data_IF_155624890429
#
_entry.id   IF_155624890429
#
_cell.length_a   1.000
_cell.length_b   1.000
_cell.length_c   1.000
_cell.angle_alpha   90.00
_cell.angle_beta   90.00
_cell.angle_gamma   90.00
#
_symmetry.space_group_name_H-M   'P 1'
#
loop_
_entity.id
_entity.type
_entity.pdbx_description
1 polymer ?
#
# COMPACT_ATOMS: atom_id res chain seq x y z
N UNK A 1 21.63 -28.49 -0.21
CA UNK A 1 23.15 -27.45 -0.30
C UNK A 1 22.54 -26.18 -1.50
N UNK A 2 21.51 -26.41 -2.07
CA UNK A 2 21.24 -25.69 -2.95
C UNK A 2 20.31 -24.24 -1.93
N UNK A 3 19.66 -25.10 -0.77
CA UNK A 3 18.29 -24.61 -0.91
C UNK A 3 18.76 -23.02 0.58
N UNK A 4 19.96 -23.01 1.37
CA UNK A 4 20.66 -22.19 2.02
C UNK A 4 21.67 -21.05 1.19
N UNK A 5 21.90 -21.00 -0.18
CA UNK A 5 22.11 -20.31 -0.96
C UNK A 5 21.65 -19.38 -1.64
N UNK A 6 20.13 -19.99 -1.79
CA UNK A 6 19.01 -19.06 -2.19
C UNK A 6 18.50 -17.82 -1.12
N UNK A 7 18.66 -18.61 0.32
CA UNK A 7 17.99 -18.07 1.15
C UNK A 7 19.23 -16.71 1.50
N UNK A 8 20.89 -16.82 1.23
CA UNK A 8 21.54 -15.94 1.51
C UNK A 8 21.55 -15.35 0.74
N UNK A 9 20.96 -14.95 -0.90
CA UNK A 9 21.29 -14.28 -1.55
C UNK A 9 20.12 -13.49 -1.47
N UNK A 10 18.73 -13.61 -1.19
CA UNK A 10 17.58 -13.56 -0.90
C UNK A 10 17.57 -12.37 0.44
N UNK A 11 18.30 -12.71 1.58
CA UNK A 11 18.34 -12.12 2.76
C UNK A 11 19.69 -11.14 1.98
N UNK A 12 20.60 -11.15 1.50
CA UNK A 12 21.56 -10.10 0.79
C UNK A 12 20.62 -8.71 -0.35
N UNK A 13 19.74 -9.24 -0.71
CA UNK A 13 19.14 -8.68 -1.23
C UNK A 13 18.02 -7.52 -0.46
N UNK A 14 17.45 -8.22 0.34
CA UNK A 14 16.84 -7.23 1.49
C UNK A 14 17.57 -6.53 1.99
N UNK A 15 18.62 -6.94 2.45
CA UNK A 15 19.37 -5.77 3.67
C UNK A 15 20.30 -4.73 2.74
N UNK A 16 20.76 -5.31 0.85
CA UNK A 16 20.61 -3.94 0.46
C UNK A 16 19.69 -3.13 0.22
N UNK A 17 18.31 -3.38 -0.57
CA UNK A 17 16.99 -2.65 -0.15
C UNK A 17 16.64 -1.91 0.73
N UNK A 18 16.86 -2.56 2.39
CA UNK A 18 16.60 -1.61 3.49
C UNK A 18 17.71 -1.11 3.93
N UNK A 19 19.10 -0.94 3.70
CA UNK A 19 19.84 -0.12 3.04
C UNK A 19 19.87 1.12 2.41
N UNK A 20 19.32 0.69 0.63
CA UNK A 20 18.88 2.11 0.13
C UNK A 20 17.97 2.83 0.29
N UNK A 21 16.66 2.14 1.31
CA UNK A 21 15.53 2.88 1.91
C UNK A 21 15.62 3.40 2.84
N UNK A 22 17.00 3.01 3.61
CA UNK A 22 17.48 3.85 5.07
C UNK A 22 18.35 4.54 4.25
N UNK A 23 19.17 5.01 3.54
CA UNK A 23 19.54 5.84 2.64
C UNK A 23 19.00 7.00 2.04
N UNK A 24 17.50 6.69 1.71
CA UNK A 24 16.44 7.35 0.85
C UNK A 24 15.81 8.00 2.03
N UNK A 25 15.26 7.61 3.21
CA UNK A 25 14.23 8.06 4.08
C UNK A 25 15.40 8.71 5.54
N UNK A 26 16.97 7.84 5.49
CA UNK A 26 17.55 8.62 6.70
C UNK A 26 17.69 10.21 6.30
N UNK A 27 17.85 10.78 5.67
CA UNK A 27 18.33 12.33 5.22
C UNK A 27 16.94 13.11 5.65
N UNK A 28 15.85 12.25 5.52
CA UNK A 28 14.30 12.62 5.98
C UNK A 28 14.13 12.45 7.21
N UNK A 29 14.67 12.02 8.03
CA UNK A 29 15.06 11.43 9.32
C UNK A 29 15.60 12.17 10.26
N UNK A 30 16.95 12.94 9.50
CA UNK A 30 17.79 13.30 10.08
C UNK A 30 17.53 15.06 10.07
N UNK A 31 16.77 15.48 9.15
CA UNK A 31 17.14 17.04 9.73
C UNK A 31 16.53 17.66 10.58
N UNK A 32 17.19 18.70 10.98
CA UNK A 32 16.69 19.61 12.24
C UNK A 32 15.44 20.21 12.21
N UNK A 33 14.67 20.01 12.94
CA UNK A 33 13.14 20.89 12.93
C UNK A 33 13.60 22.49 13.44
N UNK A 34 13.24 22.87 11.99
CA UNK A 34 13.09 24.60 11.70
C UNK A 34 11.74 25.37 11.42
N UNK A 35 10.87 25.50 12.34
CA UNK A 35 10.18 25.65 12.27
C UNK A 35 10.03 27.23 11.50
N UNK A 36 9.49 26.76 10.54
CA UNK A 36 8.77 28.44 8.98
C UNK A 36 7.87 27.94 8.60
N UNK A 37 7.01 29.25 9.08
CA UNK A 37 5.92 29.17 8.34
C UNK A 37 5.65 28.59 6.48
N UNK A 38 5.14 27.96 6.01
CA UNK A 38 5.08 26.91 5.13
C UNK A 38 4.94 28.01 3.73
N UNK A 39 5.31 28.25 2.82
CA UNK A 39 4.81 29.00 1.59
C UNK A 39 3.57 28.84 0.96
N UNK A 40 2.77 29.56 0.93
CA UNK A 40 1.38 29.86 0.34
C UNK A 40 1.68 29.18 -1.43
N UNK A 41 1.14 28.00 -1.61
CA UNK A 41 1.75 27.68 -3.00
C UNK A 41 0.85 28.23 -3.86
N UNK A 42 1.23 28.95 -4.94
CA UNK A 42 0.81 29.98 -6.08
C UNK A 42 0.25 29.38 -7.18
N UNK A 43 -0.92 29.67 -7.98
CA UNK A 43 -1.66 29.35 -8.80
C UNK A 43 -1.12 28.29 -9.98
N UNK A 44 0.31 29.04 -10.10
CA UNK A 44 1.13 28.42 -11.33
C UNK A 44 1.48 26.99 -10.57
N UNK A 45 1.95 26.73 -9.28
CA UNK A 45 2.63 25.38 -8.79
C UNK A 45 0.98 24.33 -8.86
N UNK A 46 -0.04 24.87 -8.64
CA UNK A 46 -1.13 23.90 -8.85
C UNK A 46 -1.26 23.53 -10.82
N UNK A 47 -1.30 24.61 -11.81
CA UNK A 47 -1.19 24.21 -13.14
C UNK A 47 0.02 23.17 -13.36
N UNK A 48 0.52 22.83 -12.70
CA UNK A 48 2.06 22.18 -12.69
C UNK A 48 1.88 20.78 -11.86
N UNK A 49 1.38 21.09 -10.79
CA UNK A 49 0.77 19.70 -10.11
C UNK A 49 -0.49 18.72 -10.47
N UNK A 50 -1.03 19.55 -11.29
CA UNK A 50 -2.36 19.18 -11.92
C UNK A 50 -1.78 18.39 -13.50
N UNK A 51 -1.19 19.42 -14.39
CA UNK A 51 -0.27 18.77 -15.37
C UNK A 51 0.60 16.98 -15.40
N UNK A 52 0.91 17.56 -14.07
CA UNK A 52 2.30 16.20 -13.27
C UNK A 52 1.55 14.81 -13.25
N UNK A 53 0.12 15.34 -12.55
CA UNK A 53 -0.57 14.10 -11.91
C UNK A 53 -1.35 13.54 -13.42
N UNK A 54 -1.55 14.03 -14.46
CA UNK A 54 -2.51 14.01 -15.79
C UNK A 54 -1.10 12.89 -16.69
N UNK A 55 -0.20 13.71 -16.33
CA UNK A 55 0.89 12.93 -17.12
C UNK A 55 1.36 11.72 -16.47
N UNK A 56 1.60 11.38 -15.78
CA UNK A 56 1.58 10.51 -14.41
C UNK A 56 0.56 9.33 -14.61
N UNK A 57 -0.60 9.86 -14.53
CA UNK A 57 -1.70 8.49 -14.83
C UNK A 57 -2.24 8.06 -16.31
N UNK A 58 -1.37 9.01 -17.42
CA UNK A 58 -1.24 8.81 -18.83
C UNK A 58 -0.58 8.10 -19.00
N UNK A 59 0.80 8.33 -18.78
CA UNK A 59 2.07 7.28 -18.99
C UNK A 59 1.95 6.22 -17.95
N UNK A 60 1.21 6.13 -16.59
CA UNK A 60 1.22 4.30 -16.12
C UNK A 60 -0.29 3.95 -16.95
N UNK A 61 -1.00 4.72 -17.57
CA UNK A 61 -1.86 3.90 -17.98
C UNK A 61 -1.30 3.20 -19.70
N UNK A 62 -0.27 3.37 -19.89
CA UNK A 62 0.27 3.37 -21.80
C UNK A 62 1.46 2.73 -21.87
N UNK A 63 2.27 2.96 -20.90
CA UNK A 63 3.59 2.40 -20.82
C UNK A 63 4.27 1.46 -19.16
N UNK A 64 3.15 1.56 -18.17
CA UNK A 64 3.41 0.59 -16.96
C UNK A 64 4.83 1.15 -16.21
N UNK A 65 4.88 0.30 -15.20
CA UNK A 65 6.22 0.77 -14.31
C UNK A 65 7.05 1.29 -14.49
N UNK A 66 8.18 1.51 -15.50
CA UNK A 66 8.72 1.65 -16.80
C UNK A 66 8.71 3.09 -16.80
N UNK A 67 7.53 3.46 -17.34
CA UNK A 67 7.41 5.31 -17.33
C UNK A 67 6.96 5.90 -15.87
N UNK A 68 6.56 5.20 -14.90
CA UNK A 68 6.22 5.93 -13.50
C UNK A 68 8.00 6.23 -13.16
N UNK A 69 8.77 4.99 -13.04
CA UNK A 69 10.18 5.01 -12.58
C UNK A 69 10.78 6.22 -13.39
N UNK A 70 10.71 6.19 -14.55
CA UNK A 70 11.56 7.78 -15.42
C UNK A 70 10.57 8.73 -14.98
N UNK A 71 9.56 8.87 -14.66
CA UNK A 71 9.02 9.93 -14.40
C UNK A 71 9.27 10.82 -12.92
N UNK A 72 9.09 9.19 -12.10
CA UNK A 72 9.66 9.73 -10.64
C UNK A 72 11.06 10.21 -10.53
N UNK A 73 12.20 9.41 -11.30
CA UNK A 73 13.57 10.14 -11.67
C UNK A 73 13.84 11.48 -12.16
N UNK A 74 12.83 11.13 -12.96
CA UNK A 74 12.58 12.98 -13.28
C UNK A 74 11.94 14.04 -12.54
N UNK A 75 11.33 13.51 -11.97
CA UNK A 75 10.95 14.41 -10.80
C UNK A 75 12.35 15.22 -9.77
N UNK A 76 12.90 13.90 -9.46
CA UNK A 76 14.25 13.69 -8.67
C UNK A 76 15.25 14.39 -8.70
N UNK A 77 15.43 14.99 -10.02
CA UNK A 77 16.53 15.60 -11.17
C UNK A 77 16.32 16.89 -11.11
N UNK A 78 15.10 17.06 -11.10
CA UNK A 78 14.69 19.06 -11.63
C UNK A 78 15.40 19.76 -10.09
N UNK A 79 15.19 20.96 -10.55
CA UNK A 79 15.61 22.01 -9.44
C UNK A 79 14.43 22.41 -8.24
N UNK A 80 13.58 21.15 -7.84
CA UNK A 80 12.40 20.99 -7.59
C UNK A 80 13.04 19.91 -6.03
N UNK A 81 14.29 19.40 -5.76
CA UNK A 81 14.90 18.72 -4.64
C UNK A 81 14.94 18.99 -4.07
N UNK A 82 15.60 19.76 -3.31
CA UNK A 82 15.80 20.61 -2.24
C UNK A 82 14.34 21.46 -1.62
N UNK A 83 13.60 22.07 -2.17
CA UNK A 83 12.86 22.25 -1.86
C UNK A 83 11.13 21.62 -1.30
N UNK A 84 11.48 20.32 -2.63
CA UNK A 84 10.54 19.37 -2.17
C UNK A 84 10.98 18.31 -1.06
N UNK A 85 12.43 18.19 -0.89
CA UNK A 85 13.46 17.16 0.35
C UNK A 85 13.03 17.79 1.70
N UNK A 86 13.10 19.38 2.00
CA UNK A 86 12.42 20.49 3.01
C UNK A 86 10.93 20.10 3.49
N UNK A 87 10.30 20.34 2.33
CA UNK A 87 8.83 19.82 2.83
C UNK A 87 8.47 19.02 2.76
N UNK A 88 9.09 17.12 2.21
CA UNK A 88 8.17 16.26 2.63
C UNK A 88 9.18 15.55 4.13
N UNK A 89 10.58 16.64 4.67
CA UNK A 89 10.33 16.33 5.90
C UNK A 89 9.38 16.94 7.26
N UNK A 90 8.64 17.50 6.54
CA UNK A 90 7.75 17.85 7.70
C UNK A 90 6.25 17.26 7.74
N UNK A 91 5.63 16.68 6.79
CA UNK A 91 4.63 16.60 6.60
C UNK A 91 4.53 14.83 5.77
N UNK A 92 3.42 14.26 6.55
CA UNK A 92 3.08 12.61 5.86
C UNK A 92 3.19 11.56 6.68
N UNK A 93 2.90 10.40 6.38
CA UNK A 93 2.62 9.08 6.92
C UNK A 93 3.60 8.51 6.85
N UNK A 94 4.42 7.63 7.67
CA UNK A 94 5.10 6.33 7.90
C UNK A 94 5.00 5.74 8.73
N UNK A 95 4.22 4.27 7.83
CA UNK A 95 3.75 2.65 8.83
C UNK A 95 5.00 1.95 8.65
N UNK A 96 5.32 1.42 9.76
CA UNK A 96 5.46 -0.31 9.81
C UNK A 96 4.47 -1.18 10.47
N UNK A 97 3.77 -1.89 9.50
CA UNK A 97 3.30 -3.22 9.32
C UNK A 97 3.78 -4.29 10.11
N UNK A 98 3.55 -5.23 10.84
CA UNK A 98 4.14 -6.41 11.87
C UNK A 98 2.55 -7.57 11.28
N UNK A 99 2.64 -8.32 10.30
CA UNK A 99 1.36 -9.21 10.71
C UNK A 99 1.87 -10.44 10.65
N UNK A 100 1.31 -11.29 11.57
CA UNK A 100 1.16 -12.89 11.82
C UNK A 100 0.30 -13.47 12.48
N UNK A 101 0.11 -14.48 11.29
CA UNK A 101 -0.68 -15.87 10.55
C UNK A 101 -0.94 -16.71 11.44
N UNK A 102 -2.10 -17.40 11.93
CA UNK A 102 -2.53 -18.22 12.77
C UNK A 102 -1.55 -19.68 12.81
N UNK A 103 -0.74 -19.79 12.20
CA UNK A 103 0.55 -20.59 12.15
C UNK A 103 1.69 -20.05 12.92
N UNK A 104 1.91 -18.44 13.33
CA UNK A 104 2.91 -17.70 14.21
C UNK A 104 3.78 -17.54 12.72
N UNK A 105 3.78 -17.58 11.66
CA UNK A 105 4.48 -17.04 10.50
C UNK A 105 4.62 -15.76 10.45
N UNK A 106 5.79 -14.53 10.34
CA UNK A 106 5.68 -13.36 10.43
C UNK A 106 6.36 -12.86 8.73
N UNK A 107 5.33 -13.83 8.10
CA UNK A 107 5.07 -13.57 6.56
C UNK A 107 5.04 -11.99 5.76
N UNK A 108 4.41 -11.06 6.60
CA UNK A 108 3.76 -9.84 5.95
C UNK A 108 4.45 -8.91 6.15
N UNK A 109 5.67 -9.04 7.03
CA UNK A 109 5.91 -7.44 7.41
C UNK A 109 6.07 -6.35 6.35
N UNK A 110 5.53 -4.84 5.94
CA UNK A 110 5.44 -4.02 5.50
C UNK A 110 5.87 -2.62 5.83
N UNK A 111 6.95 -1.94 5.05
CA UNK A 111 6.57 -0.19 5.72
C UNK A 111 5.99 0.35 4.33
N UNK A 112 5.15 1.49 4.46
CA UNK A 112 4.31 2.06 3.36
C UNK A 112 4.95 4.17 4.44
N UNK A 113 4.86 4.48 3.01
CA UNK A 113 5.05 5.77 3.57
C UNK A 113 4.03 6.82 2.61
N UNK A 114 3.49 7.70 3.04
CA UNK A 114 2.52 8.85 2.45
C UNK A 114 3.36 10.42 2.25
N UNK A 115 3.75 10.83 1.24
CA UNK A 115 4.00 12.16 1.16
C UNK A 115 2.93 13.08 0.55
N UNK A 116 2.18 14.46 1.24
CA UNK A 116 1.62 14.73 0.35
C UNK A 116 2.36 15.79 -0.69
N UNK A 117 2.13 15.99 -1.72
CA UNK A 117 3.05 16.80 -2.69
C UNK A 117 2.45 18.19 -2.84
N UNK A 118 1.24 18.47 -2.39
CA UNK A 118 0.41 19.62 -2.38
C UNK A 118 -1.04 19.17 -1.27
N UNK A 119 -1.08 20.92 -0.65
CA UNK A 119 -2.00 20.74 0.42
C UNK A 119 -2.12 22.58 0.08
N UNK A 120 -3.48 22.67 0.22
CA UNK A 120 -3.56 23.85 0.13
C UNK A 120 -5.60 23.75 1.33
N UNK A 121 -5.77 22.80 2.01
CA UNK A 121 -6.55 22.36 3.35
C UNK A 121 -8.03 21.65 2.42
N UNK A 122 -8.36 22.15 1.49
CA UNK A 122 -9.41 21.57 0.59
C UNK A 122 -8.91 21.02 0.23
N UNK A 123 -7.51 20.53 -0.59
CA UNK A 123 -7.11 19.30 -1.31
C UNK A 123 -6.28 19.35 -1.37
N UNK A 124 -5.67 17.54 -1.09
CA UNK A 124 -4.27 17.04 -0.66
C UNK A 124 -3.82 16.31 -2.31
N UNK A 125 -2.63 16.27 -2.87
CA UNK A 125 -1.93 15.89 -3.79
C UNK A 125 -1.14 14.73 -2.70
N UNK A 126 -1.10 13.73 -3.23
CA UNK A 126 -0.40 12.83 -2.43
C UNK A 126 0.31 11.99 -3.16
N UNK A 127 1.67 10.91 -3.34
CA UNK A 127 2.24 9.82 -2.92
C UNK A 127 2.25 9.08 -2.02
N UNK A 128 2.03 8.04 -2.04
CA UNK A 128 2.46 6.65 -1.78
C UNK A 128 3.45 5.95 -1.88
N UNK A 129 4.45 5.06 -1.38
CA UNK A 129 5.77 4.14 -1.34
C UNK A 129 5.23 2.90 -0.52
N UNK A 130 5.19 1.84 -0.93
CA UNK A 130 5.24 0.77 -0.50
C UNK A 130 6.27 -0.30 -0.52
N UNK A 131 6.80 -0.95 0.42
CA UNK A 131 7.72 -2.18 0.54
C UNK A 131 7.22 -3.29 1.35
N UNK A 132 7.03 -4.86 1.14
CA UNK A 132 6.74 -5.66 1.91
C UNK A 132 7.24 -6.73 1.77
N UNK A 133 7.34 -7.80 2.11
CA UNK A 133 7.83 -9.33 2.01
C UNK A 133 6.66 -10.46 1.86
N UNK A 134 5.57 -10.04 1.62
CA UNK A 134 4.23 -11.49 1.45
C UNK A 134 4.86 -13.09 1.23
N UNK A 135 4.89 -14.31 1.75
CA UNK A 135 5.06 -15.60 1.49
C UNK A 135 6.71 -15.43 0.78
N UNK A 136 7.80 -14.48 1.05
CA UNK A 136 9.31 -14.78 0.44
C UNK A 136 9.30 -14.22 -0.32
N UNK A 137 7.84 -13.58 -0.93
CA UNK A 137 8.31 -12.36 -2.45
C UNK A 137 8.68 -10.97 -1.54
N UNK A 138 9.05 -10.25 -2.64
CA UNK A 138 9.34 -8.55 -2.46
C UNK A 138 8.43 -7.72 -3.09
N UNK A 139 7.52 -7.09 -2.64
CA UNK A 139 6.81 -6.54 -3.36
C UNK A 139 6.94 -5.12 -3.36
N UNK A 140 6.95 -4.15 -4.23
CA UNK A 140 6.95 -2.39 -3.98
C UNK A 140 5.58 -1.86 -4.79
N UNK A 141 5.38 -1.20 -4.05
CA UNK A 141 4.23 -0.67 -4.75
C UNK A 141 4.48 1.22 -4.49
N UNK A 142 3.91 2.17 -5.80
CA UNK A 142 4.41 3.33 -6.08
C UNK A 142 2.61 3.80 -6.10
N UNK A 143 2.18 4.82 -5.77
CA UNK A 143 0.97 5.58 -5.78
C UNK A 143 0.91 7.14 -6.04
N UNK A 144 -0.13 7.54 -6.80
CA UNK A 144 -0.64 8.97 -6.85
C UNK A 144 -2.01 9.20 -6.54
N UNK A 145 -2.67 10.10 -5.43
CA UNK A 145 -3.91 9.89 -5.29
C UNK A 145 -3.72 11.77 -4.98
N UNK A 146 -5.48 11.58 -5.08
CA UNK A 146 -5.70 13.31 -4.69
C UNK A 146 -7.00 13.22 -3.73
N UNK A 147 -7.35 13.69 -2.84
CA UNK A 147 -8.46 13.84 -1.64
C UNK A 147 -8.76 15.13 -1.69
N UNK A 148 -10.61 15.47 -1.77
CA UNK A 148 -10.65 16.68 -1.86
C UNK A 148 -11.86 16.95 -0.41
N UNK A 149 -11.56 17.63 0.30
CA UNK A 149 -12.53 18.27 1.36
C UNK A 149 -13.59 19.36 1.28
N UNK A 150 -14.09 19.42 -0.11
CA UNK A 150 -15.07 20.69 -0.22
C UNK A 150 -16.48 20.37 0.72
N UNK A 151 -17.06 18.90 0.50
CA UNK A 151 -18.56 18.43 0.82
C UNK A 151 -18.33 18.49 2.45
N UNK A 152 -18.93 19.36 2.61
CA UNK A 152 -19.12 19.41 5.02
C UNK A 152 -18.12 18.17 5.55
N UNK A 153 -18.55 17.38 5.69
CA UNK A 153 -17.69 16.62 6.49
C UNK A 153 -17.39 15.51 6.11
N UNK A 154 -17.83 15.75 4.58
CA UNK A 154 -16.55 14.53 3.79
C UNK A 154 -15.72 14.56 2.73
N UNK A 155 -14.13 13.91 2.85
CA UNK A 155 -13.43 13.84 2.03
C UNK A 155 -13.67 12.73 0.88
N UNK A 156 -13.76 12.76 -0.22
CA UNK A 156 -13.66 11.81 -1.45
C UNK A 156 -12.04 11.78 -2.15
N UNK A 157 -11.68 10.92 -2.33
CA UNK A 157 -10.24 10.69 -2.81
C UNK A 157 -10.55 9.59 -4.44
N UNK A 158 -9.07 9.75 -4.38
CA UNK A 158 -9.18 8.98 -5.73
C UNK A 158 -7.13 8.82 -6.30
N UNK A 159 -7.05 7.64 -6.08
CA UNK A 159 -5.88 7.15 -6.65
C UNK A 159 -5.42 6.16 -7.37
N UNK A 160 -3.83 6.28 -8.00
CA UNK A 160 -3.77 4.93 -8.65
C UNK A 160 -2.63 4.52 -8.65
N UNK A 161 -2.34 3.06 -8.50
CA UNK A 161 -0.97 2.46 -7.92
C UNK A 161 -0.16 1.60 -9.13
N UNK A 162 0.88 1.44 -9.01
CA UNK A 162 1.55 0.21 -9.57
C UNK A 162 2.09 -0.48 -8.53
N UNK A 163 2.19 -1.82 -8.66
CA UNK A 163 2.59 -2.62 -7.64
C UNK A 163 3.83 -3.57 -8.74
N UNK A 164 4.87 -4.33 -7.88
CA UNK A 164 6.13 -4.68 -9.03
C UNK A 164 6.54 -5.96 -7.71
N UNK A 165 6.23 -7.09 -8.07
CA UNK A 165 6.75 -8.45 -7.41
C UNK A 165 7.99 -8.43 -7.73
N UNK A 166 9.31 -8.09 -7.30
CA UNK A 166 10.34 -8.08 -8.05
C UNK A 166 10.96 -9.30 -8.00
N UNK A 167 10.48 -10.28 -6.93
CA UNK A 167 11.24 -11.92 -6.84
C UNK A 167 10.26 -12.57 -8.25
N UNK A 168 9.21 -12.27 -8.61
CA UNK A 168 8.30 -13.36 -9.35
C UNK A 168 7.81 -12.79 -10.61
N UNK A 169 8.34 -11.00 -11.17
CA UNK A 169 8.20 -10.23 -12.05
C UNK A 169 6.67 -10.54 -11.96
N UNK A 170 5.81 -10.19 -11.40
CA UNK A 170 4.60 -10.01 -11.46
C UNK A 170 4.10 -8.65 -11.44
N UNK A 171 3.17 -7.83 -12.23
CA UNK A 171 2.88 -6.66 -12.40
C UNK A 171 1.72 -6.31 -12.90
N UNK A 172 1.02 -5.41 -11.63
CA UNK A 172 -0.38 -4.95 -11.99
C UNK A 172 -0.69 -3.29 -11.60
N UNK A 173 -1.97 -2.90 -12.45
CA UNK A 173 -2.30 -1.46 -11.53
C UNK A 173 -3.62 -1.34 -11.37
N UNK A 174 -3.46 -0.99 -9.56
CA UNK A 174 -5.36 -0.28 -9.31
C UNK A 174 -5.30 0.88 -9.26
N UNK A 175 -6.74 0.76 -9.36
CA UNK A 175 -7.37 2.17 -8.81
C UNK A 175 -8.23 2.01 -7.58
N UNK A 176 -7.94 3.39 -7.15
CA UNK A 176 -9.03 3.74 -5.74
C UNK A 176 -9.68 4.68 -5.81
N UNK A 177 -10.82 4.24 -5.38
CA UNK A 177 -11.60 5.48 -4.68
C UNK A 177 -11.92 5.44 -3.12
N UNK A 178 -11.94 6.66 -2.40
CA UNK A 178 -11.97 6.69 -0.82
C UNK A 178 -13.18 8.26 -0.45
N UNK A 179 -13.71 7.43 0.31
CA UNK A 179 -14.65 8.46 0.58
C UNK A 179 -15.17 8.63 2.48
N UNK A 180 -14.28 9.54 3.26
CA UNK A 180 -14.16 9.32 4.85
C UNK A 180 -15.18 9.92 5.42
N UNK A 181 -15.50 10.33 6.46
CA UNK A 181 -15.58 11.30 7.23
C UNK A 181 -15.26 11.07 8.89
N UNK A 182 -15.68 12.02 9.73
CA UNK A 182 -15.54 11.33 11.00
C UNK A 182 -15.61 10.19 11.22
N UNK A 183 -14.69 9.69 12.00
CA UNK A 183 -15.41 7.96 12.69
C UNK A 183 -15.37 6.87 11.51
N UNK A 184 -15.35 7.57 10.00
CA UNK A 184 -15.79 6.34 9.21
C UNK A 184 -14.84 6.24 7.48
N UNK A 185 -14.21 5.32 6.97
CA UNK A 185 -13.31 5.37 6.31
C UNK A 185 -14.38 4.27 5.55
N UNK A 186 -14.73 4.63 3.87
CA UNK A 186 -15.44 3.94 3.20
C UNK A 186 -13.88 3.85 1.80
N UNK A 187 -13.91 2.70 1.49
CA UNK A 187 -12.50 2.71 0.48
C UNK A 187 -13.02 1.41 -0.80
N UNK A 188 -13.10 1.53 -2.19
CA UNK A 188 -13.41 0.68 -3.19
C UNK A 188 -11.82 0.79 -4.08
N UNK A 189 -11.30 -0.34 -4.40
CA UNK A 189 -10.32 -0.43 -4.85
C UNK A 189 -10.58 -1.74 -6.27
N UNK A 190 -10.35 -1.52 -7.39
CA UNK A 190 -9.93 -2.24 -8.77
C UNK A 190 -8.29 -2.97 -8.94
N UNK A 191 -8.01 -3.76 -9.55
CA UNK A 191 -6.71 -4.13 -9.93
C UNK A 191 -6.51 -5.23 -10.90
N UNK A 192 -5.74 -4.94 -11.75
CA UNK A 192 -5.59 -5.43 -12.97
C UNK A 192 -4.42 -5.61 -13.32
N UNK A 193 -4.34 -6.51 -13.79
CA UNK A 193 -2.74 -7.70 -14.09
C UNK A 193 -1.80 -7.23 -15.62
N UNK A 194 -0.61 -6.51 -15.22
CA UNK A 194 0.09 -6.06 -16.90
C UNK A 194 1.19 -6.97 -16.98
N UNK A 195 1.00 -7.76 -16.42
CA UNK A 195 2.23 -9.26 -16.79
C UNK A 195 1.70 -9.88 -17.39
N UNK A 196 2.14 -10.89 -18.30
CA UNK A 196 1.55 -11.67 -18.85
C UNK A 196 2.14 -12.96 -18.44
N UNK A 197 1.56 -14.56 -19.02
CA UNK A 197 1.56 -15.66 -18.02
C UNK A 197 3.30 -15.65 -18.40
N UNK A 198 4.33 -15.88 -17.28
CA UNK A 198 5.53 -16.41 -17.09
C UNK A 198 5.56 -18.11 -16.22
N UNK A 199 7.04 -17.91 -16.28
CA UNK A 199 7.46 -19.22 -15.34
C UNK A 199 6.91 -18.62 -13.74
N UNK A 200 6.21 -20.09 -13.07
CA UNK A 200 5.77 -19.49 -11.73
C UNK A 200 7.07 -19.65 -11.25
N UNK A 201 7.44 -18.85 -10.04
CA UNK A 201 8.56 -19.10 -9.08
C UNK A 201 8.34 -19.71 -7.34
N UNK A 202 6.65 -20.18 -7.97
CA UNK A 202 6.34 -21.00 -6.30
C UNK A 202 6.29 -22.38 -6.82
N UNK A 203 5.60 -23.25 -8.29
CA UNK A 203 5.60 -24.39 -8.84
C UNK A 203 6.57 -24.93 -9.89
N UNK A 204 6.83 -25.32 -10.34
CA UNK A 204 7.40 -26.70 -10.95
C UNK A 204 6.73 -26.91 -12.11
N UNK A 205 6.82 -26.31 -13.52
CA UNK A 205 5.77 -26.80 -14.33
C UNK A 205 4.86 -25.66 -14.52
N UNK A 206 4.36 -24.64 -13.66
CA UNK A 206 3.51 -23.91 -13.63
C UNK A 206 3.95 -22.59 -14.65
N UNK A 207 2.89 -21.80 -15.21
CA UNK A 207 3.13 -20.57 -15.38
C UNK A 207 2.17 -19.67 -14.25
N UNK A 208 2.75 -18.41 -13.99
CA UNK A 208 1.81 -17.62 -12.91
C UNK A 208 1.31 -16.23 -13.50
N UNK A 209 1.03 -15.41 -13.15
CA UNK A 209 0.64 -14.00 -13.45
C UNK A 209 -0.45 -13.16 -12.36
N UNK A 210 -0.26 -11.62 -12.45
CA UNK A 210 -1.34 -11.23 -11.42
C UNK A 210 -2.58 -11.81 -11.95
N UNK A 211 -3.57 -12.08 -10.97
CA UNK A 211 -5.37 -12.18 -11.19
C UNK A 211 -5.57 -10.81 -11.02
N UNK A 212 -6.70 -10.28 -11.48
CA UNK A 212 -7.37 -9.57 -12.14
C UNK A 212 -8.62 -9.72 -11.05
N UNK A 213 -8.77 -8.22 -10.26
CA UNK A 213 -10.12 -8.24 -8.84
C UNK A 213 -10.49 -6.78 -8.75
N UNK A 214 -10.63 -6.75 -7.23
CA UNK A 214 -11.79 -5.94 -6.65
C UNK A 214 -11.80 -6.04 -4.87
N UNK A 215 -11.64 -4.72 -4.49
CA UNK A 215 -12.18 -5.03 -2.98
C UNK A 215 -13.29 -3.52 -2.70
N UNK A 216 -13.89 -3.94 -1.67
CA UNK A 216 -14.78 -2.98 -0.99
C UNK A 216 -14.33 -3.23 0.22
N UNK A 217 -14.50 -1.85 0.94
CA UNK A 217 -13.74 -1.93 2.55
C UNK A 217 -14.89 -0.93 3.15
N UNK A 218 -15.02 -1.01 4.38
CA UNK A 218 -15.11 -0.08 5.63
C UNK A 218 -14.63 -0.19 6.88
N UNK A 219 -13.91 1.06 7.53
CA UNK A 219 -13.61 1.05 8.55
C UNK A 219 -14.56 1.66 9.85
N UNK A 220 -14.91 1.51 10.72
CA UNK A 220 -15.44 2.72 11.44
C UNK A 220 -15.07 2.43 12.65
N UNK A 221 -15.16 3.80 13.63
CA UNK A 221 -14.89 3.85 15.49
C UNK A 221 -15.71 4.46 16.35
N UNK A 222 -15.89 3.96 17.35
CA UNK A 222 -16.71 4.67 18.11
C UNK A 222 -16.90 5.81 18.90
N UNK A 223 -17.22 6.73 18.57
CA UNK A 223 -17.07 8.34 18.61
C UNK A 223 -17.11 8.66 20.36
N UNK A 224 -17.64 7.14 21.19
CA UNK A 224 -17.67 7.92 22.64
C UNK A 224 -16.54 6.66 23.30
N UNK A 225 -15.53 6.00 22.26
CA UNK A 225 -14.65 5.30 22.67
C UNK A 225 -13.56 5.43 21.27
N UNK A 226 -12.93 5.86 20.98
CA UNK A 226 -11.71 6.25 19.57
C UNK A 226 -11.07 5.57 19.34
N UNK A 227 -10.59 4.93 20.58
CA UNK A 227 -9.43 4.04 20.49
C UNK A 227 -9.85 2.06 20.34
N UNK A 228 -11.13 1.79 19.43
CA UNK A 228 -11.57 0.58 19.61
C UNK A 228 -12.35 0.75 17.43
N UNK A 229 -11.97 0.09 16.76
CA UNK A 229 -12.31 0.40 15.73
C UNK A 229 -12.72 -1.22 14.97
N UNK A 230 -13.89 -1.18 13.86
CA UNK A 230 -14.26 -2.57 13.65
C UNK A 230 -13.89 -2.05 11.73
N UNK A 231 -13.76 -3.02 11.30
CA UNK A 231 -13.55 -3.47 9.76
C UNK A 231 -14.39 -4.45 9.03
N UNK A 232 -14.77 -3.92 7.85
CA UNK A 232 -15.53 -5.13 7.03
C UNK A 232 -14.71 -5.08 5.89
N UNK A 233 -14.75 -5.87 5.29
CA UNK A 233 -13.64 -6.11 3.89
C UNK A 233 -14.50 -7.32 2.86
N UNK A 234 -15.09 -7.03 1.82
CA UNK A 234 -15.09 -8.06 0.91
C UNK A 234 -13.97 -7.68 -1.14
N UNK A 235 -13.73 -8.87 -0.86
CA UNK A 235 -12.84 -9.42 -2.29
C UNK A 235 -13.20 -10.03 -2.81
N UNK A 236 -12.57 -10.24 -4.34
CA UNK A 236 -13.43 -10.61 -5.42
C UNK A 236 -12.54 -10.64 -6.31
N UNK A 237 -11.55 -11.86 -6.88
CA UNK A 237 -10.60 -11.92 -7.59
C UNK A 237 -10.96 -12.81 -9.19
N UNK A 238 -10.60 -13.11 -9.96
CA UNK A 238 -10.87 -13.57 -11.72
C UNK A 238 -10.13 -14.60 -12.11
N UNK A 239 -9.89 -15.87 -12.19
CA UNK A 239 -9.20 -16.89 -12.59
C UNK A 239 -9.74 -18.40 -12.28
N UNK A 240 -8.87 -19.06 -13.24
CA UNK A 240 -9.32 -20.26 -12.68
C UNK A 240 -8.84 -21.58 -11.60
N UNK A 241 -7.34 -20.73 -11.50
CA UNK A 241 -6.58 -21.43 -10.71
C UNK A 241 -5.78 -20.04 -9.57
N UNK A 242 -6.93 -19.26 -8.80
CA UNK A 242 -6.00 -18.19 -7.98
C UNK A 242 -6.06 -18.39 -6.39
N UNK A 243 -5.03 -17.88 -6.17
CA UNK A 243 -4.47 -17.90 -4.70
C UNK A 243 -4.66 -17.01 -3.62
N UNK A 244 -6.02 -16.84 -3.28
CA UNK A 244 -6.87 -15.82 -2.53
C UNK A 244 -6.20 -16.09 -1.44
N UNK A 245 -6.25 -17.08 -0.74
CA UNK A 245 -5.43 -17.30 0.78
C UNK A 245 -3.96 -17.85 0.90
N UNK A 246 -3.38 -18.78 -0.06
CA UNK A 246 -2.36 -18.98 -0.01
C UNK A 246 -2.35 -20.05 -1.58
N UNK A 247 -1.22 -20.04 -1.87
CA UNK A 247 -0.50 -21.13 -3.14
C UNK A 247 -1.04 -22.32 -3.23
N UNK A 248 -0.80 -22.88 -2.04
CA UNK A 248 -1.56 -24.35 -1.89
C UNK A 248 -2.86 -24.53 -2.16
N UNK A 249 -3.89 -23.52 -2.14
CA UNK A 249 -5.39 -24.15 -2.05
C UNK A 249 -6.07 -22.78 -3.21
N UNK A 250 -5.23 -23.55 -4.26
CA UNK A 250 -5.89 -22.59 -5.51
C UNK A 250 -7.59 -22.68 -5.73
N UNK A 251 -8.26 -21.80 -6.10
CA UNK A 251 -9.66 -21.72 -6.32
C UNK A 251 -10.15 -20.93 -7.48
N UNK A 252 -11.65 -21.39 -8.14
CA UNK A 252 -11.58 -20.58 -9.45
C UNK A 252 -13.08 -19.43 -8.95
N UNK A 253 -12.10 -18.55 -8.99
CA UNK A 253 -12.68 -17.11 -9.21
C UNK A 253 -13.36 -16.53 -7.64
N UNK A 254 -11.96 -16.44 -6.86
CA UNK A 254 -12.39 -16.83 -5.51
C UNK A 254 -13.01 -15.82 -5.14
N UNK A 255 -13.89 -15.53 -3.63
CA UNK A 255 -14.33 -14.30 -2.93
C UNK A 255 -13.77 -14.62 -1.69
N UNK A 256 -13.92 -13.78 -0.57
CA UNK A 256 -13.66 -13.71 0.57
C UNK A 256 -14.53 -12.22 1.47
N UNK A 257 -14.92 -12.63 2.21
CA UNK A 257 -15.09 -11.43 3.24
C UNK A 257 -14.39 -11.59 4.63
N UNK A 258 -13.86 -10.09 4.76
CA UNK A 258 -13.18 -10.47 6.08
C UNK A 258 -13.76 -9.01 7.36
N UNK A 259 -13.80 -9.73 8.40
CA UNK A 259 -14.14 -8.95 9.51
C UNK A 259 -12.77 -8.72 10.79
N UNK A 260 -13.10 -7.44 11.11
CA UNK A 260 -11.76 -6.79 11.66
C UNK A 260 -11.88 -6.44 13.20
N UNK A 261 -11.33 -6.66 13.94
CA UNK A 261 -11.35 -5.63 15.21
C UNK A 261 -9.98 -4.90 15.28
N UNK A 262 -9.76 -3.72 15.49
CA UNK A 262 -8.55 -3.03 16.23
C UNK A 262 -8.74 -2.41 17.49
N UNK A 263 -7.70 -1.80 17.75
CA UNK A 263 -7.63 -1.07 19.18
C UNK A 263 -5.98 -0.09 18.86
N UNK A 264 -6.15 0.81 19.44
CA UNK A 264 -5.58 1.64 19.39
C UNK A 264 -5.14 2.59 20.22
N UNK A 265 -4.65 2.37 21.33
CA UNK A 265 -4.15 2.79 22.66
C UNK A 265 -3.38 4.34 22.16
N UNK A 266 -2.86 4.17 21.96
CA UNK A 266 -2.24 5.61 21.35
C UNK A 266 -2.01 5.94 19.72
N UNK A 267 -1.50 7.04 19.08
CA UNK A 267 -1.97 7.13 17.85
C UNK A 267 -1.22 6.57 17.13
N UNK A 268 0.36 6.29 17.62
CA UNK A 268 1.58 5.66 17.38
C UNK A 268 1.52 4.29 17.54
N UNK A 269 0.38 3.52 17.63
CA UNK A 269 0.22 1.67 17.68
C UNK A 269 -1.15 1.67 18.07
N UNK A 270 -1.47 0.69 16.42
CA UNK A 270 -2.66 0.24 16.71
C UNK A 270 -2.42 -1.69 16.51
N UNK A 271 -2.99 -2.29 17.52
CA UNK A 271 -2.98 -3.60 17.13
C UNK A 271 -4.67 -4.16 16.90
N UNK A 272 -4.22 -5.14 16.10
CA UNK A 272 -5.62 -5.67 14.94
C UNK A 272 -5.78 -7.31 15.10
N UNK A 273 -6.91 -7.61 14.79
CA UNK A 273 -7.64 -9.22 14.56
C UNK A 273 -8.54 -9.32 13.19
N UNK A 274 -8.36 -9.61 12.09
CA UNK A 274 -8.81 -9.88 10.97
C UNK A 274 -9.51 -11.94 11.03
N UNK A 275 -10.13 -11.77 10.95
CA UNK A 275 -10.82 -12.97 10.27
C UNK A 275 -11.66 -12.86 8.93
N UNK A 276 -10.94 -13.52 7.89
CA UNK A 276 -10.92 -13.89 6.76
C UNK A 276 -12.09 -15.15 6.65
N UNK A 277 -12.87 -15.30 5.40
CA UNK A 277 -13.41 -16.20 5.15
C UNK A 277 -14.12 -16.25 3.87
N UNK A 278 -13.60 -17.19 3.27
CA UNK A 278 -13.94 -17.79 1.61
C UNK A 278 -15.03 -18.60 1.56
N UNK A 279 -14.91 -18.71 0.12
CA UNK A 279 -15.53 -20.00 -0.74
C UNK A 279 -15.02 -21.67 0.22
N UNK A 280 -15.81 -22.50 0.18
CA UNK A 280 -15.49 -23.80 0.38
C UNK A 280 -15.01 -24.32 1.77
N UNK A 281 -15.42 -23.10 2.54
CA UNK A 281 -14.53 -22.94 3.84
C UNK A 281 -13.50 -22.77 4.20
N UNK A 282 -12.91 -22.19 3.25
CA UNK A 282 -11.44 -21.77 3.52
C UNK A 282 -11.46 -20.29 4.68
N UNK A 283 -10.53 -20.25 5.50
CA UNK A 283 -10.67 -19.11 6.43
C UNK A 283 -9.11 -18.93 6.95
N UNK A 284 -8.81 -18.14 7.35
CA UNK A 284 -7.56 -17.57 8.12
C UNK A 284 -7.85 -16.49 8.77
N UNK A 285 -7.26 -16.46 9.78
CA UNK A 285 -6.74 -15.48 11.10
C UNK A 285 -5.36 -14.86 10.95
N UNK A 286 -5.41 -13.71 11.21
CA UNK A 286 -4.46 -12.65 11.19
C UNK A 286 -4.53 -11.38 11.86
N UNK A 287 -3.32 -11.65 12.57
CA UNK A 287 -3.10 -10.74 13.94
C UNK A 287 -2.25 -9.61 13.36
N UNK A 288 -2.47 -8.36 13.55
CA UNK A 288 -1.69 -7.11 13.15
C UNK A 288 -0.89 -6.35 13.87
N UNK A 289 0.26 -5.67 14.06
CA UNK A 289 0.81 -4.59 15.06
C UNK A 289 1.37 -3.55 14.06
N UNK A 290 0.93 -2.42 13.98
CA UNK A 290 0.74 -1.05 13.27
C UNK A 290 1.55 -0.18 14.25
N UNK A 291 2.51 0.23 13.71
CA UNK A 291 3.14 1.72 14.41
C UNK A 291 2.97 2.77 13.33
N UNK A 292 2.31 3.69 13.54
CA UNK A 292 1.99 4.77 12.52
C UNK A 292 2.63 5.88 12.66
N UNK A 293 3.39 6.96 12.29
CA UNK A 293 3.95 7.76 13.06
C UNK A 293 3.85 9.12 11.84
N UNK A 294 3.16 10.16 12.40
CA UNK A 294 2.44 11.54 11.67
C UNK A 294 4.02 12.56 11.86
N UNK A 295 4.74 12.68 10.57
CA UNK A 295 6.07 13.35 10.77
C UNK A 295 5.47 15.49 10.89
N UNK A 296 3.95 15.68 10.84
CA UNK A 296 3.97 16.47 11.82
C UNK A 296 3.34 17.10 12.83
N UNK A 297 3.25 15.88 13.20
CA UNK A 297 3.55 15.53 15.24
C UNK A 297 4.36 15.28 16.01
N UNK A 298 4.37 16.10 17.08
CA UNK A 298 5.18 15.95 17.92
C UNK A 298 5.08 14.68 18.64
N UNK A 299 6.18 13.69 19.74
CA UNK A 299 6.72 12.58 19.64
C UNK A 299 5.27 12.19 20.99
N UNK A 300 5.17 13.46 21.72
CA UNK A 300 4.38 13.47 22.79
C UNK A 300 2.81 13.17 22.49
N UNK A 301 2.29 13.90 21.16
CA UNK A 301 0.65 13.81 20.79
C UNK A 301 0.75 12.72 20.01
N UNK A 302 1.68 11.83 19.64
CA UNK A 302 1.46 10.47 19.22
C UNK A 302 1.76 9.02 20.12
N UNK A 303 1.95 9.20 21.45
CA UNK A 303 2.11 8.78 22.44
C UNK A 303 0.71 9.23 23.53
N UNK A 304 0.08 9.95 23.50
CA UNK A 304 -1.17 10.37 24.21
C UNK A 304 -2.58 9.28 24.02
N UNK A 305 -3.05 8.82 24.35
CA UNK A 305 -4.16 8.34 24.55
C UNK A 305 -5.04 9.28 23.68
N UNK A 306 -5.32 10.22 24.38
CA UNK A 306 -6.39 11.56 24.02
C UNK A 306 -6.55 11.91 22.45
N UNK A 307 -5.29 11.60 21.75
CA UNK A 307 -5.09 12.16 20.21
C UNK A 307 -5.62 11.24 19.88
N UNK A 308 -6.17 10.22 19.77
CA UNK A 308 -6.42 8.58 18.83
C UNK A 308 -7.84 9.36 18.73
N UNK A 309 -8.91 10.45 19.21
CA UNK A 309 -9.82 11.07 18.69
C UNK A 309 -9.69 12.13 17.96
N UNK A 310 -8.56 12.72 17.96
CA UNK A 310 -8.02 13.61 17.06
C UNK A 310 -7.74 13.27 15.64
N UNK A 311 -7.28 11.22 15.66
CA UNK A 311 -6.90 10.88 14.78
C UNK A 311 -7.54 10.50 13.99
N UNK A 312 -8.49 10.09 14.56
CA UNK A 312 -10.39 9.91 13.69
C UNK A 312 -10.63 10.61 12.96
N UNK A 313 -11.02 12.22 13.08
CA UNK A 313 -11.33 12.99 12.55
C UNK A 313 -10.77 13.02 10.78
N UNK A 314 -11.49 13.57 10.01
CA UNK A 314 -11.46 14.18 8.94
C UNK A 314 -9.08 14.97 8.99
N UNK A 315 -9.70 16.12 9.99
CA UNK A 315 -8.53 16.86 10.25
C UNK A 315 -7.22 15.79 10.49
N UNK A 316 -7.37 15.10 11.10
CA UNK A 316 -6.25 14.46 11.80
C UNK A 316 -6.11 12.66 11.12
N UNK A 317 -7.02 12.27 10.35
CA UNK A 317 -6.93 11.42 9.41
C UNK A 317 -6.48 11.57 7.49
N UNK A 318 -6.14 13.08 7.23
CA UNK A 318 -5.79 13.87 6.40
C UNK A 318 -4.70 13.09 5.63
N UNK A 319 -3.70 12.29 6.08
CA UNK A 319 -2.22 11.82 5.15
C UNK A 319 -2.16 10.58 5.70
N UNK A 320 -3.55 10.18 6.20
CA UNK A 320 -3.66 8.53 6.61
C UNK A 320 -3.19 7.46 5.41
N UNK A 321 -2.72 6.75 5.50
CA UNK A 321 -2.41 5.65 3.95
C UNK A 321 -3.64 5.02 2.97
N UNK A 322 -3.47 5.48 1.73
CA UNK A 322 -4.69 4.36 1.30
C UNK A 322 -4.85 3.27 1.48
N UNK A 323 -6.21 2.88 1.78
CA UNK A 323 -6.95 1.10 2.27
C UNK A 323 -6.93 0.34 1.38
N UNK A 324 -5.98 -0.24 0.83
CA UNK A 324 -6.06 -1.16 -0.42
C UNK A 324 -5.47 -2.23 -0.08
N UNK A 325 -5.94 -3.47 -1.07
CA UNK A 325 -5.03 -4.74 -0.73
C UNK A 325 -3.66 -4.39 -1.96
N UNK A 326 -2.52 -4.27 -0.95
CA UNK A 326 -1.31 -4.06 -1.87
C UNK A 326 -0.11 -5.31 -2.18
N UNK A 327 -0.65 -6.19 -1.68
CA UNK A 327 -0.22 -7.65 -2.26
C UNK A 327 -0.95 -8.54 -3.62
N UNK A 328 0.13 -8.37 -4.14
CA UNK A 328 -0.12 -9.21 -5.73
C UNK A 328 -0.78 -10.50 -5.65
N UNK A 329 -2.04 -10.51 -5.30
CA UNK A 329 -2.76 -11.96 -4.95
C UNK A 329 -2.43 -12.80 -7.34
N UNK A 330 -1.88 -13.97 -7.33
CA UNK A 330 -1.65 -14.76 -8.40
C UNK A 330 -2.87 -15.41 -8.67
N UNK A 331 -2.94 -16.19 -10.04
CA UNK A 331 -3.02 -16.64 -10.79
C UNK A 331 -1.93 -17.84 -11.23
N UNK A 332 -2.54 -19.35 -11.31
CA UNK A 332 -1.08 -20.02 -11.87
C UNK A 332 -2.10 -21.27 -13.01
N UNK A 333 -1.62 -21.89 -13.84
CA UNK A 333 -1.69 -22.04 -15.09
C UNK A 333 -0.30 -23.35 -15.32
N UNK A 334 -0.82 -24.77 -15.17
CA UNK A 334 0.03 -25.89 -15.67
C UNK A 334 0.63 -25.58 -16.79
N UNK A 335 1.78 -26.09 -17.39
CA UNK A 335 2.17 -25.70 -18.48
C UNK A 335 2.10 -26.91 -19.18
N UNK A 336 1.88 -26.90 -20.57
CA UNK A 336 0.96 -28.10 -21.43
C UNK A 336 2.11 -28.95 -21.76
N UNK A 337 2.28 -30.25 -21.20
CA UNK A 337 3.61 -31.26 -21.37
C UNK A 337 3.53 -31.64 -22.55
N UNK A 338 4.71 -31.03 -23.61
CA UNK A 338 4.85 -31.82 -24.90
C UNK A 338 4.73 -32.86 -25.08
N UNK A 339 3.62 -33.75 -25.17
CA UNK A 339 4.23 -35.55 -25.45
C UNK A 339 5.19 -35.37 -26.67
N UNK A 340 6.50 -35.88 -26.53
CA UNK A 340 7.25 -35.86 -27.57
C UNK A 340 6.70 -37.44 -28.50
N UNK A 341 6.53 -37.09 -29.60
CA UNK A 341 5.77 -37.44 -30.42
C UNK A 341 7.41 -38.33 -30.99
N UNK A 342 7.42 -39.29 -29.89
CA UNK A 342 8.53 -40.52 -30.94
C UNK A 342 8.15 -41.17 -32.07
N UNK A 343 8.29 -40.72 -32.98
CA UNK A 343 8.65 -41.31 -34.92
C UNK A 343 9.32 -42.19 -35.00
#
# INVERSE_FOLDING_TARGET
MEKNTLKISLLKKIVIWAQILLQIAFPLLVLPAHASSGPGATETDMSDASTLSASLASSAAQNGADAMKNTATHLATTHAASTVEEWLSHFGTAQVTLDVDDNGNWDNSAFDFLAPLYDNKKSVLFTQLGIRAPDGRTTGNIGLGVRTFYVRDWMFGGNVFCDDDFTGENRRIGFGAEAWTNYLKLSANTYIGTSQWHNSGDFDNYNEKPADGYDVRAEGYLPSFPQLGAKLMYEQYYGDNVGLFDKDHLQSNPSAVTVGLNYTPVPLITAGIDYKRGQDSMDEMKFSLNFHYALDSSWQSQISPEQVATRRSLAGSRYDLVDRNNEIILQYKKKATSKAVRI
#
